data_IF_137235562591
#
_entry.id   IF_137235562591
#
_cell.length_a   1.000
_cell.length_b   1.000
_cell.length_c   1.000
_cell.angle_alpha   90.00
_cell.angle_beta   90.00
_cell.angle_gamma   90.00
#
_symmetry.space_group_name_H-M   'P 1'
#
loop_
_entity.id
_entity.type
_entity.pdbx_description
1 polymer ?
#
# COMPACT_ATOMS: atom_id res chain seq x y z
N UNK A 1 3.84 24.71 1.76
CA UNK A 1 3.30 23.23 1.13
C UNK A 1 4.27 22.61 1.99
N UNK A 2 3.48 22.19 2.99
CA UNK A 2 4.55 20.36 3.79
C UNK A 2 4.37 19.35 2.88
N UNK A 3 5.25 19.30 1.69
CA UNK A 3 5.49 17.81 1.29
C UNK A 3 5.75 16.55 2.42
N UNK A 4 4.41 16.34 3.40
CA UNK A 4 4.61 15.42 4.27
C UNK A 4 3.75 13.67 3.40
N UNK A 5 4.64 13.54 2.19
CA UNK A 5 4.37 11.95 1.61
C UNK A 5 5.82 11.45 2.20
N UNK A 6 5.73 11.26 3.29
CA UNK A 6 6.35 10.32 4.32
C UNK A 6 5.92 9.86 4.90
N UNK A 7 5.48 8.33 4.81
CA UNK A 7 4.96 7.46 6.12
C UNK A 7 6.29 6.90 6.90
N UNK A 8 6.81 7.95 7.32
CA UNK A 8 7.93 7.76 8.33
C UNK A 8 7.78 6.39 8.65
N UNK A 9 6.52 6.09 8.89
CA UNK A 9 6.29 4.93 9.92
C UNK A 9 6.37 3.12 9.41
N UNK A 10 6.51 2.96 7.61
CA UNK A 10 7.01 2.02 7.04
C UNK A 10 8.43 1.49 7.53
N UNK A 11 8.90 0.77 8.08
CA UNK A 11 10.03 0.08 8.17
C UNK A 11 10.63 -0.67 7.09
N UNK A 12 10.91 -0.26 6.22
CA UNK A 12 11.54 -1.50 4.86
C UNK A 12 12.31 -1.93 5.16
N UNK A 13 13.64 -1.06 5.80
CA UNK A 13 14.56 -1.63 6.06
C UNK A 13 14.42 -2.85 6.62
N UNK A 14 13.68 -3.50 7.46
CA UNK A 14 13.05 -4.29 8.00
C UNK A 14 13.25 -5.70 7.35
N UNK A 15 12.74 -5.96 5.58
CA UNK A 15 12.88 -6.65 4.99
C UNK A 15 14.20 -6.70 4.28
N UNK A 16 15.10 -6.10 4.24
CA UNK A 16 16.67 -5.55 4.18
C UNK A 16 17.03 -6.95 5.16
N UNK A 17 16.74 -6.60 6.31
CA UNK A 17 17.46 -7.30 7.96
C UNK A 17 17.11 -8.53 7.58
N UNK A 18 15.70 -9.00 7.26
CA UNK A 18 14.79 -10.30 7.36
C UNK A 18 15.76 -10.77 5.94
N UNK A 19 16.13 -10.50 4.72
CA UNK A 19 16.81 -11.09 3.62
C UNK A 19 18.58 -11.40 4.36
N UNK A 20 18.97 -10.39 5.23
CA UNK A 20 20.03 -10.71 4.98
C UNK A 20 20.69 -11.79 6.09
N UNK A 21 19.27 -12.06 6.96
CA UNK A 21 19.44 -13.18 7.79
C UNK A 21 18.73 -14.84 7.06
N UNK A 22 17.80 -14.58 6.16
CA UNK A 22 17.32 -15.92 5.59
C UNK A 22 17.74 -15.63 3.80
N UNK A 23 19.15 -15.40 3.11
CA UNK A 23 19.43 -15.25 1.62
C UNK A 23 18.51 -15.93 0.62
N UNK A 24 18.83 -17.18 1.58
CA UNK A 24 17.74 -18.12 0.26
C UNK A 24 16.07 -18.13 0.56
N UNK A 25 15.92 -17.13 0.64
CA UNK A 25 14.26 -16.84 1.45
C UNK A 25 13.52 -15.76 0.25
N UNK A 26 12.71 -16.03 -0.17
CA UNK A 26 12.10 -14.51 -1.17
C UNK A 26 11.19 -13.85 0.14
N UNK A 27 10.67 -12.69 0.06
CA UNK A 27 10.31 -11.27 0.56
C UNK A 27 9.12 -11.15 -0.55
N UNK A 28 7.76 -11.39 -0.12
CA UNK A 28 6.55 -10.92 -0.65
C UNK A 28 5.46 -10.10 0.11
N UNK A 29 5.47 -8.73 -0.68
CA UNK A 29 4.42 -7.79 -0.03
C UNK A 29 3.42 -8.34 -0.45
N UNK A 30 2.29 -8.70 0.26
CA UNK A 30 1.43 -9.74 0.30
C UNK A 30 -0.40 -9.01 0.62
N UNK A 31 -0.23 -7.69 1.12
CA UNK A 31 -1.11 -6.57 1.05
C UNK A 31 -0.77 -5.33 1.36
N UNK A 32 -1.12 -4.37 0.71
CA UNK A 32 -1.65 -3.35 0.39
C UNK A 32 -2.66 -2.73 -0.02
N UNK A 33 -2.73 -1.47 1.08
CA UNK A 33 -4.14 -0.43 0.53
C UNK A 33 -3.77 0.90 0.99
N UNK A 34 -4.81 1.81 0.66
CA UNK A 34 -4.78 2.89 0.93
C UNK A 34 -6.64 3.88 1.15
N UNK A 35 -6.57 4.35 2.13
CA UNK A 35 -8.31 4.75 2.33
C UNK A 35 -8.09 4.44 4.06
N UNK A 36 -7.77 3.41 4.59
CA UNK A 36 -8.08 2.73 5.93
C UNK A 36 -8.23 3.61 7.31
N UNK A 37 -7.23 4.14 7.23
CA UNK A 37 -7.03 4.79 8.57
C UNK A 37 -8.30 5.86 8.65
N UNK A 38 -7.78 6.33 10.10
CA UNK A 38 -9.26 7.46 10.27
C UNK A 38 -8.99 8.52 9.74
N UNK A 39 -7.62 8.82 9.37
CA UNK A 39 -7.62 10.20 8.73
C UNK A 39 -6.93 10.18 7.28
N UNK A 40 -7.15 8.91 6.53
CA UNK A 40 -7.70 9.00 5.02
C UNK A 40 -9.05 9.47 4.65
N UNK A 41 -9.77 9.25 4.95
CA UNK A 41 -11.31 9.48 4.83
C UNK A 41 -11.72 8.88 3.27
N UNK A 42 -11.62 7.52 3.74
CA UNK A 42 -12.39 6.42 3.07
C UNK A 42 -11.61 6.74 0.96
N UNK A 43 -12.13 6.22 0.10
CA UNK A 43 -11.84 6.25 -1.21
C UNK A 43 -12.02 7.87 -1.62
N UNK A 44 -11.15 8.01 -2.21
CA UNK A 44 -11.14 9.88 -3.12
C UNK A 44 -10.42 9.67 -4.64
N UNK A 45 -11.54 9.49 -5.58
CA UNK A 45 -11.24 9.01 -6.94
C UNK A 45 -10.31 10.38 -7.29
N UNK A 46 -9.56 10.18 -8.15
CA UNK A 46 -8.68 11.17 -9.00
C UNK A 46 -7.46 11.51 -7.94
N UNK A 47 -7.05 11.30 -6.77
CA UNK A 47 -6.12 12.05 -5.81
C UNK A 47 -4.53 10.92 -6.21
N UNK A 48 -3.90 12.09 -6.81
CA UNK A 48 -2.65 11.77 -7.50
C UNK A 48 -1.73 11.41 -6.43
N UNK A 49 -1.72 11.88 -5.28
CA UNK A 49 -1.17 12.21 -4.01
C UNK A 49 -1.18 10.34 -3.57
N UNK A 50 -2.27 9.63 -3.94
CA UNK A 50 -2.21 8.37 -3.32
C UNK A 50 -2.06 7.38 -4.45
N UNK A 51 -1.89 7.67 -5.05
CA UNK A 51 -1.10 7.36 -6.62
C UNK A 51 0.70 7.21 -6.31
N UNK A 52 1.32 8.46 -5.73
CA UNK A 52 2.16 8.79 -5.59
C UNK A 52 2.78 7.34 -4.60
N UNK A 53 1.91 7.49 -3.20
CA UNK A 53 2.32 6.56 -2.17
C UNK A 53 2.09 5.36 -2.65
N UNK A 54 1.28 4.81 -3.30
CA UNK A 54 1.31 3.55 -3.68
C UNK A 54 2.62 3.16 -4.51
N UNK A 55 3.50 3.96 -5.34
CA UNK A 55 4.51 4.30 -5.83
C UNK A 55 5.99 3.95 -5.08
N UNK A 56 6.41 5.09 -4.39
CA UNK A 56 6.75 4.92 -3.11
C UNK A 56 6.87 3.60 -2.49
N UNK A 57 5.36 3.24 -2.15
CA UNK A 57 5.26 1.68 -1.66
C UNK A 57 5.99 0.62 -2.00
N UNK A 58 5.52 0.58 -3.39
CA UNK A 58 6.08 -0.70 -4.50
C UNK A 58 7.75 -0.40 -4.65
N UNK A 59 8.36 1.01 -4.86
CA UNK A 59 9.75 0.92 -5.28
C UNK A 59 10.42 0.50 -3.85
N UNK A 60 9.77 1.10 -3.18
CA UNK A 60 10.86 0.88 -1.73
C UNK A 60 10.23 -0.92 -1.16
N UNK A 61 9.57 -1.23 -1.14
CA UNK A 61 9.49 -3.27 -1.42
C UNK A 61 10.29 -3.54 -2.21
N UNK A 62 10.40 -3.33 -3.18
CA UNK A 62 11.05 -3.76 -4.62
C UNK A 62 12.87 -3.67 -3.92
N UNK A 63 13.12 -2.48 -3.64
CA UNK A 63 14.31 -2.08 -3.11
C UNK A 63 14.56 -2.55 -1.89
N UNK A 64 13.81 -3.08 -1.28
CA UNK A 64 14.28 -3.80 -0.03
C UNK A 64 14.17 -5.73 -0.29
N UNK A 65 14.34 -5.84 -1.29
CA UNK A 65 14.13 -7.38 -1.67
C UNK A 65 13.22 -8.12 -1.54
N UNK A 66 11.60 -7.61 -1.39
CA UNK A 66 10.53 -8.24 -2.17
C UNK A 66 10.36 -8.11 -3.47
N UNK A 67 9.89 -9.25 -3.98
CA UNK A 67 10.02 -9.90 -4.93
C UNK A 67 9.14 -9.82 -5.86
N UNK A 68 7.93 -9.07 -5.39
CA UNK A 68 6.36 -8.99 -5.45
C UNK A 68 5.54 -8.20 -4.54
N UNK A 69 4.08 -7.45 -5.10
CA UNK A 69 3.74 -6.80 -4.40
C UNK A 69 2.14 -6.94 -4.84
N UNK A 70 1.45 -7.20 -3.74
CA UNK A 70 0.03 -7.45 -3.57
C UNK A 70 -0.99 -6.03 -3.46
N UNK A 71 -1.81 -5.56 -3.90
CA UNK A 71 -3.01 -4.85 -3.65
C UNK A 71 -4.35 -5.24 -2.59
N UNK A 72 -5.14 -4.78 -2.19
CA UNK A 72 -6.27 -5.53 -1.55
C UNK A 72 -7.46 -5.79 -2.21
N UNK A 73 -7.94 -5.13 -2.61
CA UNK A 73 -9.09 -5.32 -4.11
C UNK A 73 -8.81 -4.87 -4.98
N UNK A 74 -9.20 -5.66 -6.10
CA UNK A 74 -9.06 -5.32 -7.81
C UNK A 74 -10.34 -4.23 -8.17
N UNK A 75 -11.53 -4.38 -7.63
CA UNK A 75 -12.66 -3.77 -7.97
C UNK A 75 -13.20 -3.69 -6.72
N UNK A 76 -13.86 -2.18 -6.82
CA UNK A 76 -14.18 -2.06 -5.86
C UNK A 76 -15.63 -0.23 -6.41
N UNK A 77 -16.73 -0.40 -5.35
CA UNK A 77 -17.36 1.02 -6.01
C UNK A 77 -16.80 2.56 -5.62
N UNK A 78 -17.35 3.38 -5.40
CA UNK A 78 -17.15 4.80 -5.84
C UNK A 78 -16.92 4.93 -4.00
N UNK A 79 -17.94 4.29 -3.39
CA UNK A 79 -17.81 4.46 -1.86
C UNK A 79 -16.84 3.39 -1.04
N UNK A 80 -15.91 2.62 -2.19
CA UNK A 80 -15.01 1.35 -1.75
C UNK A 80 -15.31 0.13 -1.00
N UNK A 81 -16.52 -0.70 -1.30
CA UNK A 81 -17.50 -1.35 -1.05
C UNK A 81 -17.90 -2.29 -2.43
N UNK A 82 -18.56 -3.13 -2.18
CA UNK A 82 -18.56 -3.71 -0.84
C UNK A 82 -17.46 -4.35 0.05
N UNK A 83 -18.18 -4.35 1.55
CA UNK A 83 -17.11 -4.32 2.48
C UNK A 83 -17.66 -4.94 4.14
N UNK A 84 -18.09 -6.08 3.99
CA UNK A 84 -18.41 -6.67 5.03
C UNK A 84 -17.64 -6.36 6.27
N UNK A 85 -16.42 -5.54 6.56
CA UNK A 85 -15.64 -5.21 7.53
C UNK A 85 -15.46 -4.15 8.00
N UNK A 86 -16.40 -3.11 7.30
CA UNK A 86 -16.30 -1.74 6.93
C UNK A 86 -14.94 -0.88 7.04
N UNK A 87 -14.35 -1.60 6.28
CA UNK A 87 -12.82 -1.02 5.96
C UNK A 87 -13.22 -0.90 4.51
N UNK A 88 -13.51 0.71 4.56
CA UNK A 88 -13.50 1.32 2.87
C UNK A 88 -12.22 1.89 2.90
N UNK A 89 -11.35 1.51 1.27
CA UNK A 89 -10.72 1.53 0.74
C UNK A 89 -10.15 1.89 -0.94
N UNK A 90 -9.17 2.50 -1.18
CA UNK A 90 -9.13 2.63 -2.89
C UNK A 90 -8.74 1.28 -3.59
N UNK A 91 -9.75 0.96 -4.74
CA UNK A 91 -9.13 -0.04 -5.74
C UNK A 91 -8.55 0.47 -6.81
N UNK A 92 -7.77 -0.25 -7.56
CA UNK A 92 -7.30 0.01 -9.18
C UNK A 92 -8.43 0.15 -9.87
N UNK A 93 -9.56 -0.50 -9.74
CA UNK A 93 -10.83 -0.87 -10.53
C UNK A 93 -11.65 0.20 -9.66
N UNK A 94 -12.61 1.08 -10.34
CA UNK A 94 -13.73 1.58 -9.85
C UNK A 94 -15.42 1.59 -10.57
N UNK A 95 -16.39 0.61 -10.13
CA UNK A 95 -17.44 0.56 -10.54
C UNK A 95 -18.29 1.84 -10.00
#
# INVERSE_FOLDING_TARGET
MEDRIVDVTRPFHKMSETHSKYPDKFILATEACTGYLPWDGKPILGDMRRGEIYGYDILNDLRNFAIGWTDWNLILDTQGGPNWANNFVDAPIIL
#
